data_IF_400385140343
#
_entry.id   IF_400385140343
#
_cell.length_a   1.000
_cell.length_b   1.000
_cell.length_c   1.000
_cell.angle_alpha   90.00
_cell.angle_beta   90.00
_cell.angle_gamma   90.00
#
_symmetry.space_group_name_H-M   'P 1'
#
loop_
_entity.id
_entity.type
_entity.pdbx_description
1 polymer ?
#
# COMPACT_ATOMS: atom_id res chain seq x y z
N UNK A 1 -55.27 20.44 61.67
CA UNK A 1 -56.07 19.46 62.20
C UNK A 1 -56.21 18.24 60.91
N UNK A 2 -55.69 16.99 61.71
CA UNK A 2 -56.13 15.72 62.12
C UNK A 2 -55.71 14.57 60.77
N UNK A 3 -55.39 13.93 60.36
CA UNK A 3 -55.27 12.27 61.21
C UNK A 3 -54.74 11.51 60.04
N UNK A 4 -53.67 11.37 60.94
CA UNK A 4 -53.38 9.60 61.23
C UNK A 4 -53.80 8.62 59.69
N UNK A 5 -53.14 7.66 59.28
CA UNK A 5 -53.44 6.19 59.54
C UNK A 5 -52.91 5.18 58.89
N UNK A 6 -51.71 4.83 59.64
CA UNK A 6 -51.34 3.50 59.51
C UNK A 6 -51.77 2.35 59.36
N UNK A 7 -50.68 1.75 57.93
CA UNK A 7 -51.64 0.10 57.88
C UNK A 7 -50.33 -0.99 57.65
N UNK A 8 -49.89 -1.29 58.12
CA UNK A 8 -49.19 -2.32 58.72
C UNK A 8 -49.45 -3.75 57.80
N UNK A 9 -49.25 -4.44 56.80
CA UNK A 9 -49.31 -5.71 56.37
C UNK A 9 -47.81 -6.25 56.22
N UNK A 10 -48.30 -7.48 57.24
CA UNK A 10 -47.49 -8.78 57.18
C UNK A 10 -47.31 -9.31 55.76
N UNK A 11 -46.10 -9.40 55.58
CA UNK A 11 -45.39 -10.33 54.57
C UNK A 11 -45.77 -12.05 55.28
N UNK A 12 -46.12 -12.87 54.20
CA UNK A 12 -46.32 -14.23 55.08
C UNK A 12 -44.96 -15.39 54.64
N UNK A 13 -44.87 -15.66 55.98
CA UNK A 13 -42.73 -16.36 55.61
C UNK A 13 -43.07 -17.72 54.97
N UNK A 14 -43.63 -17.88 53.90
CA UNK A 14 -43.43 -19.14 52.78
C UNK A 14 -43.21 -19.11 52.00
N UNK A 15 -42.07 -17.83 51.27
CA UNK A 15 -41.60 -17.81 49.58
C UNK A 15 -40.16 -17.69 49.91
N UNK A 16 -39.86 -18.40 50.71
CA UNK A 16 -37.84 -17.88 50.94
C UNK A 16 -37.33 -19.56 50.52
N UNK A 17 -37.89 -20.33 49.79
CA UNK A 17 -36.95 -21.64 49.47
C UNK A 17 -37.46 -21.98 47.69
N UNK A 18 -37.71 -20.97 46.69
CA UNK A 18 -37.52 -21.15 45.52
C UNK A 18 -37.01 -19.94 44.86
N UNK A 19 -35.91 -19.75 45.11
CA UNK A 19 -35.00 -18.80 44.51
C UNK A 19 -33.40 -19.04 44.24
N UNK A 20 -33.37 -20.68 44.13
CA UNK A 20 -31.42 -21.02 44.52
C UNK A 20 -31.12 -21.86 43.40
N UNK A 21 -31.57 -22.06 42.49
CA UNK A 21 -30.96 -23.23 41.27
C UNK A 21 -31.03 -22.68 40.13
N UNK A 22 -30.72 -21.25 39.45
CA UNK A 22 -30.42 -20.84 38.13
C UNK A 22 -29.54 -19.74 37.54
N UNK A 23 -28.52 -20.13 38.69
CA UNK A 23 -26.83 -19.20 37.73
C UNK A 23 -26.00 -19.76 37.85
N UNK A 24 -25.48 -20.95 36.92
CA UNK A 24 -24.69 -21.73 36.64
C UNK A 24 -24.96 -22.20 35.49
N UNK A 25 -25.04 -21.08 34.52
CA UNK A 25 -24.92 -21.14 33.45
C UNK A 25 -25.25 -20.57 32.35
N UNK A 26 -23.99 -19.74 32.30
CA UNK A 26 -23.76 -18.89 31.53
C UNK A 26 -22.00 -18.07 31.50
N UNK A 27 -21.42 -19.47 31.71
CA UNK A 27 -19.72 -19.80 31.36
C UNK A 27 -19.81 -20.14 30.25
N UNK A 28 -19.90 -18.93 29.37
CA UNK A 28 -19.68 -19.47 27.70
C UNK A 28 -19.39 -18.92 26.96
N UNK A 29 -18.26 -18.76 26.72
CA UNK A 29 -17.82 -18.53 24.67
C UNK A 29 -17.29 -17.18 24.75
N UNK A 30 -16.68 -16.04 25.16
CA UNK A 30 -16.22 -15.42 24.99
C UNK A 30 -15.06 -16.39 23.48
N UNK A 31 -15.75 -16.49 22.68
CA UNK A 31 -15.16 -16.32 21.07
C UNK A 31 -14.03 -15.75 21.19
N UNK A 32 -12.86 -15.35 21.22
CA UNK A 32 -11.69 -14.90 20.77
C UNK A 32 -12.42 -14.70 18.96
N UNK A 33 -13.49 -14.19 18.70
CA UNK A 33 -13.37 -13.63 17.03
C UNK A 33 -12.09 -12.56 16.86
N UNK A 34 -11.14 -13.23 16.20
CA UNK A 34 -10.18 -12.31 15.32
C UNK A 34 -11.27 -11.78 14.51
N UNK A 35 -11.52 -10.52 14.95
CA UNK A 35 -12.19 -9.26 14.27
C UNK A 35 -11.35 -9.59 12.72
N UNK A 36 -11.69 -9.62 11.55
CA UNK A 36 -11.81 -9.33 10.00
C UNK A 36 -11.46 -8.17 9.65
N UNK A 37 -11.37 -7.29 11.12
CA UNK A 37 -10.66 -5.55 10.78
C UNK A 37 -9.32 -5.61 10.26
N UNK A 38 -8.24 -6.68 10.22
CA UNK A 38 -7.32 -5.93 10.03
C UNK A 38 -6.72 -5.84 8.26
N UNK A 39 -8.09 -6.47 7.41
CA UNK A 39 -8.18 -6.11 6.11
C UNK A 39 -7.99 -4.54 5.17
N UNK A 40 -8.62 -3.75 6.19
CA UNK A 40 -8.92 -2.27 5.24
C UNK A 40 -8.21 -0.99 5.79
N UNK A 41 -7.53 -1.52 6.76
CA UNK A 41 -6.28 -0.21 7.12
C UNK A 41 -5.20 0.56 5.38
N UNK A 42 -5.99 1.44 5.05
CA UNK A 42 -5.16 1.74 4.19
C UNK A 42 -3.74 2.15 4.20
N UNK A 43 -2.99 1.29 3.16
CA UNK A 43 -1.36 1.27 3.38
C UNK A 43 -0.80 2.29 3.16
N UNK A 44 0.07 3.04 3.95
CA UNK A 44 0.52 4.43 3.44
C UNK A 44 2.05 3.85 3.06
N UNK A 45 2.07 4.82 2.09
CA UNK A 45 3.70 4.33 1.48
C UNK A 45 4.88 4.69 2.27
N UNK A 46 5.80 3.86 2.34
CA UNK A 46 6.86 3.78 3.29
C UNK A 46 7.88 5.18 2.42
N UNK A 47 8.32 5.99 3.21
CA UNK A 47 9.96 6.91 2.74
C UNK A 47 11.02 6.21 2.70
N UNK A 48 11.51 6.68 1.63
CA UNK A 48 13.34 6.40 1.28
C UNK A 48 14.10 7.03 2.39
N UNK A 49 15.00 6.12 3.04
CA UNK A 49 16.00 6.74 3.38
C UNK A 49 17.45 6.37 3.18
N UNK A 50 18.19 6.91 3.34
CA UNK A 50 19.70 6.65 3.00
C UNK A 50 19.97 5.26 2.79
N UNK A 51 19.72 4.09 3.17
CA UNK A 51 20.05 3.06 3.19
C UNK A 51 19.16 1.97 2.33
N UNK A 52 18.01 2.64 1.86
CA UNK A 52 17.32 1.60 1.39
C UNK A 52 17.55 1.22 -0.01
N UNK A 53 17.32 -0.33 -0.04
CA UNK A 53 17.64 -0.59 -1.54
C UNK A 53 16.63 -1.09 -2.04
N UNK A 54 17.17 -1.34 -3.33
CA UNK A 54 16.23 -1.71 -4.39
C UNK A 54 16.27 -3.84 -3.64
N UNK A 55 14.85 -4.30 -3.73
CA UNK A 55 14.64 -5.81 -3.61
C UNK A 55 15.36 -6.68 -4.77
N UNK A 56 14.94 -5.78 -6.07
CA UNK A 56 15.47 -7.14 -7.26
C UNK A 56 17.38 -6.80 -7.58
N UNK A 57 18.39 -6.17 -7.01
CA UNK A 57 19.47 -5.85 -7.25
C UNK A 57 20.30 -5.31 -6.33
N UNK A 58 19.93 -4.96 -5.38
CA UNK A 58 20.89 -4.25 -4.12
C UNK A 58 21.23 -2.82 -4.19
N UNK A 59 20.94 -2.32 -4.95
CA UNK A 59 21.18 -0.74 -5.47
C UNK A 59 20.25 0.01 -4.58
N UNK A 60 21.36 1.34 -3.91
CA UNK A 60 20.64 2.15 -3.14
C UNK A 60 19.83 3.35 -3.72
N UNK A 61 18.56 3.33 -3.23
CA UNK A 61 17.51 4.24 -4.13
C UNK A 61 17.76 5.92 -4.34
N UNK A 62 19.07 6.14 -2.92
CA UNK A 62 19.00 7.35 -3.20
C UNK A 62 20.18 7.66 -4.17
N UNK A 63 20.79 6.95 -4.87
CA UNK A 63 21.97 7.01 -5.41
C UNK A 63 21.50 7.29 -6.96
N UNK A 64 20.42 7.01 -7.19
CA UNK A 64 19.93 7.22 -8.66
C UNK A 64 18.36 7.86 -9.16
N UNK A 65 18.57 8.59 -10.08
CA UNK A 65 17.53 9.13 -10.33
C UNK A 65 16.38 8.72 -10.89
N UNK A 66 15.32 9.19 -11.40
CA UNK A 66 13.80 8.55 -12.09
C UNK A 66 13.01 8.13 -10.58
N UNK A 67 12.10 7.77 -11.32
CA UNK A 67 10.58 7.38 -9.90
C UNK A 67 11.21 5.66 -9.46
N UNK A 68 11.00 5.94 -8.29
CA UNK A 68 11.30 4.68 -7.39
C UNK A 68 10.08 4.15 -7.17
N UNK A 69 9.68 2.92 -6.59
CA UNK A 69 8.21 2.19 -6.28
C UNK A 69 8.47 1.49 -5.42
N UNK A 70 7.27 0.58 -4.64
CA UNK A 70 7.14 0.01 -3.59
C UNK A 70 6.09 -1.58 -3.43
N UNK A 71 6.34 -2.36 -3.30
CA UNK A 71 5.21 -3.33 -3.04
C UNK A 71 5.09 -3.58 -1.44
N UNK A 72 3.72 -3.80 -1.05
CA UNK A 72 3.14 -4.35 -0.04
C UNK A 72 2.86 -5.82 -0.49
N UNK A 73 3.01 -6.94 0.38
CA UNK A 73 2.78 -8.19 -0.04
C UNK A 73 1.64 -8.75 1.46
N UNK A 74 1.09 -9.27 1.11
CA UNK A 74 -0.07 -10.00 2.09
C UNK A 74 0.84 -10.62 3.46
N UNK A 75 0.82 -10.36 4.54
CA UNK A 75 1.64 -11.03 5.32
C UNK A 75 2.91 -10.44 5.65
N UNK A 76 3.37 -9.45 4.85
CA UNK A 76 4.84 -8.49 5.55
C UNK A 76 4.50 -7.03 5.89
N UNK A 77 4.98 -6.82 6.65
CA UNK A 77 5.09 -5.25 7.59
C UNK A 77 5.32 -4.62 6.53
N UNK A 78 6.63 -5.06 6.11
CA UNK A 78 7.46 -3.58 5.52
C UNK A 78 7.35 -3.68 3.81
N UNK A 79 7.22 -2.89 2.98
CA UNK A 79 7.20 -2.85 1.61
C UNK A 79 8.37 -3.39 1.20
N UNK A 80 8.67 -4.28 0.11
CA UNK A 80 9.75 -4.23 -1.04
C UNK A 80 10.36 -2.66 -2.11
N UNK A 81 11.33 -2.39 -2.13
CA UNK A 81 11.36 -1.37 -3.00
C UNK A 81 12.14 -1.69 -3.99
N UNK A 82 11.94 -0.68 -4.92
CA UNK A 82 12.11 -0.94 -6.59
C UNK A 82 13.12 0.66 -6.68
N UNK A 83 13.98 0.30 -7.10
CA UNK A 83 14.89 1.67 -8.21
C UNK A 83 14.40 2.34 -9.16
N UNK A 84 13.43 1.28 -9.67
CA UNK A 84 12.62 1.82 -11.29
C UNK A 84 11.45 1.15 -11.65
N UNK A 85 10.18 2.36 -11.92
CA UNK A 85 9.15 1.72 -11.98
C UNK A 85 8.94 0.52 -13.07
N UNK A 86 10.02 0.65 -14.26
CA UNK A 86 10.41 -0.84 -14.80
C UNK A 86 10.28 -2.21 -14.00
N UNK A 87 11.14 -1.61 -12.87
CA UNK A 87 11.26 -3.22 -12.04
C UNK A 87 10.11 -3.73 -11.44
N UNK A 88 9.34 -2.98 -11.09
CA UNK A 88 8.33 -2.63 -9.94
C UNK A 88 7.26 -3.45 -11.08
N UNK A 89 6.60 -3.03 -12.28
CA UNK A 89 5.96 -3.59 -13.55
C UNK A 89 6.21 -5.34 -14.10
N UNK A 90 8.23 -5.30 -14.53
CA UNK A 90 8.53 -6.20 -14.54
C UNK A 90 8.61 -7.05 -13.42
N UNK A 91 8.09 -6.81 -12.25
CA UNK A 91 7.53 -7.57 -11.09
C UNK A 91 6.19 -8.56 -10.99
N UNK A 92 5.18 -7.60 -11.03
CA UNK A 92 4.48 -7.45 -11.24
C UNK A 92 3.42 -8.33 -12.09
N UNK A 93 4.30 -8.10 -13.27
CA UNK A 93 3.33 -8.71 -14.45
C UNK A 93 4.24 -10.37 -14.69
N UNK A 94 5.26 -10.48 -13.97
CA UNK A 94 5.45 -11.89 -14.11
C UNK A 94 4.57 -12.86 -14.21
N UNK A 95 4.65 -14.03 -14.68
CA UNK A 95 3.60 -15.26 -14.46
C UNK A 95 3.94 -15.96 -13.33
N UNK A 96 4.96 -15.57 -12.86
CA UNK A 96 5.61 -16.67 -11.83
C UNK A 96 5.24 -15.69 -10.46
N UNK A 97 4.38 -14.52 -10.16
CA UNK A 97 4.18 -13.79 -9.24
C UNK A 97 2.68 -14.40 -8.68
N UNK A 98 2.83 -14.75 -7.63
CA UNK A 98 1.81 -15.82 -7.02
C UNK A 98 1.75 -15.15 -5.44
N UNK A 99 2.22 -14.02 -5.47
CA UNK A 99 1.89 -13.02 -4.25
C UNK A 99 1.34 -12.56 -3.90
N UNK A 100 -0.05 -12.35 -3.03
CA UNK A 100 -0.81 -11.48 -3.26
C UNK A 100 -0.48 -9.92 -2.82
N UNK A 101 -0.64 -9.30 -3.60
CA UNK A 101 -0.05 -8.04 -3.39
C UNK A 101 -1.20 -6.90 -2.77
N UNK A 102 -1.08 -6.60 -1.52
CA UNK A 102 -1.39 -5.81 -0.92
C UNK A 102 -2.19 -3.96 -1.70
N UNK A 103 -0.90 -3.65 -1.48
CA UNK A 103 -0.87 -2.53 -2.59
C UNK A 103 0.37 -2.25 -3.13
N UNK A 104 0.79 -1.54 -4.54
CA UNK A 104 1.77 -0.48 -5.02
C UNK A 104 1.77 0.79 -5.25
N UNK A 105 2.59 0.98 -4.88
CA UNK A 105 2.64 2.49 -4.67
C UNK A 105 3.89 3.25 -5.93
N UNK A 106 4.12 3.94 -6.61
CA UNK A 106 5.20 4.79 -7.51
C UNK A 106 5.10 6.46 -6.74
N UNK A 107 6.60 7.21 -7.01
CA UNK A 107 6.65 8.56 -6.99
C UNK A 107 5.80 9.20 -7.88
N UNK A 108 5.44 10.26 -8.00
CA UNK A 108 4.71 11.30 -8.82
C UNK A 108 6.34 12.15 -9.33
N UNK A 109 6.35 12.00 -10.88
CA UNK A 109 7.43 12.71 -10.95
C UNK A 109 7.03 14.21 -11.64
N UNK A 110 5.58 14.54 -11.39
CA UNK A 110 5.30 15.70 -11.82
C UNK A 110 5.57 16.68 -10.20
N UNK A 111 5.99 16.44 -9.92
CA UNK A 111 6.05 16.47 -8.27
C UNK A 111 7.45 16.35 -7.48
N UNK A 112 8.04 15.35 -7.62
CA UNK A 112 9.28 15.14 -7.50
C UNK A 112 10.31 15.60 -8.01
N UNK A 113 11.34 15.75 -7.33
CA UNK A 113 12.77 15.91 -7.98
C UNK A 113 12.94 14.68 -8.60
N UNK A 114 13.21 14.81 -10.42
CA UNK A 114 13.73 13.69 -10.85
C UNK A 114 15.01 13.24 -10.50
N UNK A 115 16.42 13.80 -10.04
CA UNK A 115 17.62 13.10 -9.73
C UNK A 115 17.73 13.10 -8.40
N UNK A 116 17.02 13.58 -7.83
CA UNK A 116 16.94 12.87 -6.17
C UNK A 116 15.37 12.71 -5.38
N UNK A 117 14.48 11.91 -6.12
CA UNK A 117 13.60 11.21 -6.05
C UNK A 117 12.85 10.73 -4.58
N UNK A 118 11.56 12.05 -3.72
CA UNK A 118 11.71 12.04 -2.23
C UNK A 118 10.30 12.29 -2.51
N UNK A 119 9.62 11.54 -1.58
CA UNK A 119 8.14 11.67 -1.70
C UNK A 119 6.91 11.23 -2.10
N UNK A 120 6.25 12.21 -2.71
CA UNK A 120 5.47 12.75 -3.78
C UNK A 120 4.44 10.63 -3.73
N UNK A 121 4.41 10.17 -2.92
CA UNK A 121 3.90 8.40 -3.47
C UNK A 121 2.53 8.43 -4.04
N UNK A 122 1.99 7.86 -4.77
CA UNK A 122 0.40 7.41 -4.81
C UNK A 122 0.32 5.74 -5.04
N UNK A 123 -0.86 5.10 -5.32
CA UNK A 123 -1.07 3.75 -5.56
C UNK A 123 -0.88 3.50 -7.10
N UNK A 124 0.14 2.93 -7.77
CA UNK A 124 0.07 2.77 -9.23
C UNK A 124 -0.51 2.66 -10.10
N UNK A 125 -1.57 1.61 -9.78
CA UNK A 125 -2.71 1.44 -10.03
C UNK A 125 -3.92 2.41 -10.72
N UNK A 126 -3.81 3.42 -10.30
CA UNK A 126 -4.45 5.03 -10.17
C UNK A 126 -3.24 5.84 -11.36
N UNK A 127 -2.04 5.33 -11.43
CA UNK A 127 -1.09 6.77 -12.10
C UNK A 127 -1.14 6.38 -13.88
N UNK A 128 -0.47 7.04 -14.44
CA UNK A 128 -0.63 7.76 -15.35
C UNK A 128 1.11 7.58 -16.33
N UNK A 129 1.57 6.62 -16.74
CA UNK A 129 2.72 6.26 -17.54
C UNK A 129 3.49 7.18 -18.52
N UNK A 130 4.67 7.62 -18.67
CA UNK A 130 5.18 7.64 -19.91
C UNK A 130 6.24 6.98 -20.45
N UNK A 131 5.98 6.20 -21.30
CA UNK A 131 7.12 5.20 -22.19
C UNK A 131 7.73 5.95 -23.13
N UNK A 132 9.06 5.70 -23.57
CA UNK A 132 10.09 5.71 -24.47
C UNK A 132 10.45 7.43 -24.47
N UNK A 133 10.48 7.62 -23.33
CA UNK A 133 10.87 9.08 -23.26
C UNK A 133 12.62 9.22 -23.06
N UNK A 134 13.15 10.16 -23.18
CA UNK A 134 14.84 10.76 -23.23
C UNK A 134 15.17 10.83 -22.01
N UNK A 135 14.60 10.86 -21.11
CA UNK A 135 14.76 10.73 -19.83
C UNK A 135 14.72 9.44 -19.18
N UNK A 136 15.65 8.88 -18.64
CA UNK A 136 16.42 7.66 -18.46
C UNK A 136 15.90 7.70 -17.06
N UNK A 137 15.55 7.17 -16.22
CA UNK A 137 15.88 6.68 -14.71
C UNK A 137 16.81 5.78 -14.59
N UNK A 138 16.82 4.82 -13.15
CA UNK A 138 17.90 4.43 -12.46
C UNK A 138 18.47 3.44 -13.24
N UNK A 139 17.67 2.65 -14.40
CA UNK A 139 18.39 1.57 -14.87
C UNK A 139 18.63 1.68 -16.74
N UNK A 140 18.35 3.12 -16.63
CA UNK A 140 18.33 3.40 -18.45
C UNK A 140 16.76 3.83 -19.05
N UNK A 141 16.14 3.49 -19.80
CA UNK A 141 14.80 3.65 -20.32
C UNK A 141 13.75 3.30 -19.21
N UNK A 142 12.70 4.39 -18.61
CA UNK A 142 11.97 4.13 -17.54
C UNK A 142 10.35 4.48 -17.91
N UNK A 143 9.30 4.46 -16.87
CA UNK A 143 8.20 4.16 -17.18
C UNK A 143 8.33 5.78 -16.31
N UNK A 144 8.08 6.89 -17.02
CA UNK A 144 7.77 7.98 -15.76
C UNK A 144 6.36 8.00 -15.31
N UNK A 145 6.30 8.08 -14.07
CA UNK A 145 5.10 7.99 -13.44
C UNK A 145 4.73 9.34 -12.98
N UNK A 146 3.10 9.04 -13.18
CA UNK A 146 2.08 10.68 -12.63
C UNK A 146 1.38 10.29 -12.39
N UNK A 147 0.47 11.00 -10.97
CA UNK A 147 -0.98 11.08 -11.19
C UNK A 147 -2.03 12.14 -11.63
N UNK A 148 -1.52 12.72 -12.57
CA UNK A 148 -1.88 14.10 -13.27
C UNK A 148 -1.98 14.02 -14.86
N UNK A 149 -2.72 14.01 -15.12
CA UNK A 149 -2.75 14.10 -16.92
C UNK A 149 -1.78 15.14 -17.34
N UNK A 150 -2.20 16.50 -17.10
CA UNK A 150 -1.24 17.63 -17.58
C UNK A 150 0.10 17.24 -17.25
N UNK A 151 0.57 17.48 -15.84
CA UNK A 151 1.90 17.20 -15.80
C UNK A 151 2.80 16.06 -16.51
N UNK A 152 1.51 14.73 -17.04
CA UNK A 152 2.60 13.81 -18.16
C UNK A 152 2.49 14.24 -19.36
N UNK A 153 1.91 15.27 -19.65
CA UNK A 153 1.66 15.75 -21.18
C UNK A 153 2.64 16.78 -21.06
N UNK A 154 3.41 17.46 -20.09
CA UNK A 154 4.03 18.90 -20.37
C UNK A 154 5.53 17.25 -20.03
N UNK A 155 5.13 16.68 -19.38
CA UNK A 155 6.20 15.94 -19.47
C UNK A 155 6.81 15.25 -21.00
N UNK A 156 5.65 14.44 -21.40
CA UNK A 156 5.59 14.11 -22.79
C UNK A 156 6.47 15.13 -23.87
N UNK A 157 5.95 16.26 -23.80
CA UNK A 157 6.10 17.83 -24.95
C UNK A 157 7.74 18.00 -24.46
N UNK A 158 8.27 17.84 -23.38
CA UNK A 158 9.70 18.29 -23.08
C UNK A 158 10.42 17.36 -23.75
N UNK A 159 10.32 15.97 -23.23
CA UNK A 159 11.09 14.62 -23.22
C UNK A 159 10.48 13.30 -24.68
N UNK A 160 9.69 13.81 -24.85
CA UNK A 160 9.03 13.16 -25.97
C UNK A 160 8.12 11.41 -24.97
N UNK A 161 8.13 10.70 -25.90
CA UNK A 161 7.47 9.24 -25.09
C UNK A 161 5.97 9.01 -25.42
N UNK A 162 5.03 8.25 -25.44
CA UNK A 162 4.23 7.92 -25.37
C UNK A 162 3.10 7.72 -24.05
N UNK A 163 1.78 8.46 -23.67
CA UNK A 163 1.40 8.38 -22.74
C UNK A 163 0.19 6.85 -22.02
N UNK A 164 0.24 5.98 -21.28
CA UNK A 164 -0.27 4.81 -20.68
C UNK A 164 -1.16 5.10 -19.63
N UNK A 165 -2.00 4.08 -19.74
CA UNK A 165 -2.68 4.10 -18.13
C UNK A 165 -2.43 2.71 -17.79
N UNK A 166 -2.35 2.33 -16.18
CA UNK A 166 -1.93 1.27 -15.50
C UNK A 166 -2.30 -0.03 -16.58
N UNK A 167 -2.96 -0.58 -16.91
CA UNK A 167 -3.77 -1.29 -17.63
C UNK A 167 -3.43 -1.66 -18.80
N UNK A 168 -2.62 -0.29 -19.47
CA UNK A 168 -2.18 -0.75 -21.16
C UNK A 168 -0.79 -1.24 -20.59
N UNK A 169 0.26 -1.49 -19.37
CA UNK A 169 1.50 -1.87 -19.44
C UNK A 169 1.69 -3.08 -19.67
N UNK A 170 2.31 -3.61 -20.68
CA UNK A 170 2.78 -4.87 -21.09
C UNK A 170 4.06 -5.88 -20.69
N UNK A 171 4.59 -6.89 -20.44
CA UNK A 171 5.47 -7.21 -20.13
C UNK A 171 7.09 -7.13 -20.80
N UNK A 172 6.21 -7.10 -22.63
CA UNK A 172 7.33 -6.31 -23.04
C UNK A 172 7.79 -5.03 -23.11
N UNK A 173 7.40 -4.38 -22.47
CA UNK A 173 7.49 -2.96 -22.57
C UNK A 173 8.14 -2.79 -20.98
N UNK A 174 8.47 -3.76 -20.16
CA UNK A 174 9.25 -3.72 -18.89
C UNK A 174 10.42 -4.71 -19.00
N UNK A 175 10.74 -5.27 -20.16
CA UNK A 175 11.87 -6.52 -19.97
C UNK A 175 13.44 -5.79 -19.47
N UNK A 176 13.99 -6.21 -18.91
CA UNK A 176 15.01 -5.79 -17.79
C UNK A 176 16.61 -6.12 -18.51
N UNK A 177 16.19 -6.87 -19.34
CA UNK A 177 17.45 -7.47 -20.25
C UNK A 177 18.58 -6.50 -20.97
N UNK A 178 17.69 -5.40 -21.26
CA UNK A 178 18.88 -4.38 -21.67
C UNK A 178 19.48 -3.35 -20.26
N UNK A 179 18.96 -3.03 -18.97
CA UNK A 179 19.58 -2.47 -17.86
C UNK A 179 20.96 -1.93 -17.80
N UNK A 180 21.62 -3.26 -17.63
CA UNK A 180 22.70 -3.38 -17.83
C UNK A 180 24.06 -2.65 -18.71
N UNK A 181 23.54 -2.36 -20.22
CA UNK A 181 23.85 -1.45 -20.89
C UNK A 181 23.76 -0.13 -20.88
N UNK A 182 22.93 0.59 -19.76
CA UNK A 182 22.47 2.02 -19.81
C UNK A 182 23.44 2.37 -18.72
N UNK A 183 23.32 1.30 -17.45
CA UNK A 183 24.30 1.91 -16.31
C UNK A 183 25.68 2.35 -16.85
N UNK A 184 26.06 3.96 -16.46
CA UNK A 184 27.30 4.54 -16.71
C UNK A 184 27.97 4.50 -15.45
N UNK A 185 27.95 3.78 -14.63
CA UNK A 185 28.40 3.83 -13.22
C UNK A 185 29.21 2.62 -12.87
N UNK A 186 29.21 1.45 -13.68
CA UNK A 186 29.65 0.08 -14.23
C UNK A 186 30.75 0.26 -14.77
#
# INVERSE_FOLDING_TARGET
MKTLLDSSTKLPRRSLLIAGMAGLAGLGLTACGKSAEDSQQALVPAEIDPRSTCDLDGMLLADYPGPKAQIFYEGTPQPLFFCDTVELFNTLLRPEQVRAVRAAFVQDMGLADWDQPRGHWFEAKNGLYVLGSKRHGSMGPTLASFSREDQAQAFIKSWGGRLLRYAEIRPEMVDLSGGALHDSRM
#
